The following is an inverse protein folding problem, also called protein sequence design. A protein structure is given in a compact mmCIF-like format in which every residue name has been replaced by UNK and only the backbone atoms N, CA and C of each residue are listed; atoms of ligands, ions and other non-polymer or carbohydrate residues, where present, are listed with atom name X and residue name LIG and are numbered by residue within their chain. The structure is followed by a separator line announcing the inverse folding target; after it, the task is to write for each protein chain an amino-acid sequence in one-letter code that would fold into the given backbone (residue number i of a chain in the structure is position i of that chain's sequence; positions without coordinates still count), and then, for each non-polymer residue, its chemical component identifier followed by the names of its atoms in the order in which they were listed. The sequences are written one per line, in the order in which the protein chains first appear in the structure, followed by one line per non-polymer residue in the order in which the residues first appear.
data_IF_071629622916
#
_entry.id   IF_071629622916
#
_cell.length_a   1.000
_cell.length_b   1.000
_cell.length_c   1.000
_cell.angle_alpha   90.00
_cell.angle_beta   90.00
_cell.angle_gamma   90.00
#
_symmetry.space_group_name_H-M   'P 1'
#
loop_
_entity.id
_entity.type
_entity.pdbx_description
1 polymer ?
#
# COMPACT_ATOMS: atom_id res chain seq x y z
N UNK A 1 -39.58 18.40 15.20
CA UNK A 1 -39.50 19.34 14.01
C UNK A 1 -38.70 20.80 14.57
N UNK A 2 -37.38 20.56 15.13
CA UNK A 2 -36.68 22.31 15.04
C UNK A 2 -35.38 22.05 14.67
N UNK A 3 -35.61 21.34 13.13
CA UNK A 3 -34.43 21.29 12.27
C UNK A 3 -34.24 23.20 11.97
N UNK A 4 -33.73 23.86 12.31
CA UNK A 4 -32.96 25.33 12.03
C UNK A 4 -31.72 25.12 12.15
N UNK A 5 -30.98 24.77 10.75
CA UNK A 5 -29.73 25.56 10.15
C UNK A 5 -28.79 25.91 11.25
N UNK A 6 -28.33 25.20 11.92
CA UNK A 6 -26.74 25.31 12.06
C UNK A 6 -26.06 26.02 10.71
N UNK A 7 -26.23 26.88 10.58
CA UNK A 7 -25.29 27.68 9.15
C UNK A 7 -23.68 27.13 9.72
N UNK A 8 -22.85 26.13 8.95
CA UNK A 8 -22.05 25.61 10.16
C UNK A 8 -21.10 26.65 8.92
N UNK A 9 -21.07 27.67 10.00
CA UNK A 9 -20.12 28.71 10.12
C UNK A 9 -18.79 28.26 10.26
N UNK A 10 -17.80 28.77 8.83
CA UNK A 10 -16.57 27.45 8.85
C UNK A 10 -15.69 28.21 9.93
N UNK A 11 -15.38 27.53 10.98
CA UNK A 11 -14.25 28.21 11.66
C UNK A 11 -13.15 27.86 11.28
N UNK A 12 -12.27 29.15 11.37
CA UNK A 12 -11.17 29.22 10.67
C UNK A 12 -10.05 28.48 11.83
N UNK A 13 -8.85 27.91 11.51
CA UNK A 13 -7.56 27.68 12.29
C UNK A 13 -7.19 28.99 13.53
N UNK A 14 -7.40 30.41 13.32
CA UNK A 14 -7.11 31.28 13.63
C UNK A 14 -8.02 31.11 15.41
N UNK A 15 -9.59 30.72 15.03
CA UNK A 15 -10.62 30.54 15.77
C UNK A 15 -10.48 29.67 16.56
N UNK A 16 -9.61 29.12 16.94
CA UNK A 16 -9.21 27.55 18.25
C UNK A 16 -8.03 27.92 18.45
N UNK A 17 -6.69 28.92 18.02
CA UNK A 17 -5.78 29.57 18.07
C UNK A 17 -5.64 30.18 19.41
N UNK A 18 -6.84 31.22 19.45
CA UNK A 18 -7.26 32.23 20.42
C UNK A 18 -7.29 31.57 21.66
N UNK A 19 -8.20 30.35 22.29
CA UNK A 19 -8.23 29.59 22.76
C UNK A 19 -7.24 28.53 23.55
N UNK A 20 -6.30 28.16 22.45
CA UNK A 20 -5.14 27.04 22.86
C UNK A 20 -4.05 28.38 23.43
N UNK A 21 -3.93 29.41 23.01
CA UNK A 21 -2.60 30.31 23.56
C UNK A 21 -3.26 30.67 25.11
N UNK A 22 -4.56 30.95 25.54
CA UNK A 22 -4.94 31.33 26.57
C UNK A 22 -5.05 29.71 27.64
N UNK A 23 -4.51 28.58 27.11
CA UNK A 23 -4.38 27.51 27.83
C UNK A 23 -5.73 27.34 29.14
N UNK A 24 -6.81 27.95 29.04
CA UNK A 24 -7.68 28.18 30.17
C UNK A 24 -8.71 26.75 30.13
N UNK A 25 -9.04 26.40 28.90
CA UNK A 25 -10.05 25.66 28.24
C UNK A 25 -9.49 24.29 28.29
N UNK A 26 -10.96 23.39 28.60
CA UNK A 26 -10.55 21.98 27.60
C UNK A 26 -11.25 21.50 26.48
N UNK A 27 -11.28 20.80 25.53
CA UNK A 27 -11.23 20.86 23.96
C UNK A 27 -12.96 20.27 24.19
N UNK A 28 -13.15 19.91 25.60
CA UNK A 28 -14.89 19.85 25.43
C UNK A 28 -15.95 21.43 25.93
N UNK A 29 -14.62 22.18 26.59
CA UNK A 29 -15.50 23.23 26.56
C UNK A 29 -15.36 24.68 25.09
N UNK A 30 -13.95 24.25 24.86
CA UNK A 30 -13.87 24.78 23.04
C UNK A 30 -14.96 24.18 22.36
N UNK A 31 -14.93 23.04 22.01
CA UNK A 31 -15.90 22.75 21.43
C UNK A 31 -17.68 22.75 21.40
N UNK A 32 -17.81 23.03 22.42
CA UNK A 32 -18.99 23.76 22.97
C UNK A 32 -19.29 25.24 22.90
N UNK A 33 -18.53 25.93 22.66
CA UNK A 33 -18.17 27.35 22.65
C UNK A 33 -17.99 27.70 20.84
N UNK A 34 -17.46 26.82 20.25
CA UNK A 34 -17.16 27.01 18.70
C UNK A 34 -18.27 26.59 17.98
N UNK A 35 -19.20 25.49 18.74
CA UNK A 35 -20.61 24.91 18.11
C UNK A 35 -19.92 23.77 17.10
N UNK A 36 -18.19 22.92 17.84
CA UNK A 36 -17.44 21.70 16.90
C UNK A 36 -17.78 20.56 17.44
N UNK A 37 -17.14 19.34 16.72
CA UNK A 37 -17.48 18.53 17.80
C UNK A 37 -15.80 18.37 18.56
N UNK A 38 -15.87 17.48 19.56
CA UNK A 38 -14.37 17.33 20.22
C UNK A 38 -13.05 17.03 19.44
N UNK A 39 -13.33 16.11 18.98
CA UNK A 39 -12.50 15.37 17.88
C UNK A 39 -11.82 16.45 16.30
N UNK A 40 -13.07 17.90 16.45
CA UNK A 40 -12.29 18.58 15.63
C UNK A 40 -11.38 19.76 16.24
N UNK A 41 -11.88 19.59 17.29
CA UNK A 41 -10.75 21.00 18.43
C UNK A 41 -9.62 20.23 18.46
N UNK A 42 -9.25 18.45 19.03
CA UNK A 42 -8.00 17.76 19.71
C UNK A 42 -7.81 17.78 18.19
N UNK A 43 -7.81 17.81 16.58
CA UNK A 43 -7.19 17.59 15.62
C UNK A 43 -6.56 19.49 15.48
N UNK A 44 -7.04 20.02 15.65
CA UNK A 44 -6.91 21.40 15.77
C UNK A 44 -5.56 21.92 16.73
N UNK A 45 -5.62 21.42 17.61
CA UNK A 45 -4.45 21.27 18.64
C UNK A 45 -3.79 20.77 18.58
N UNK A 46 -3.79 19.17 18.30
CA UNK A 46 -2.42 18.80 17.87
C UNK A 46 -1.52 19.80 16.43
N UNK A 47 -2.46 20.47 15.77
CA UNK A 47 -1.58 20.78 14.47
C UNK A 47 -1.16 22.28 15.23
N UNK A 48 -1.49 22.69 15.88
CA UNK A 48 -0.98 23.79 16.44
C UNK A 48 0.34 24.13 17.58
N UNK A 49 -0.18 22.62 18.27
CA UNK A 49 1.14 22.46 19.18
C UNK A 49 2.57 22.18 18.30
N UNK A 50 2.40 21.56 17.05
CA UNK A 50 3.42 20.69 16.17
C UNK A 50 3.77 22.40 15.10
N UNK A 51 3.39 22.82 15.41
CA UNK A 51 3.83 24.29 15.39
C UNK A 51 3.68 24.45 13.62
N UNK A 52 2.76 23.82 12.88
CA UNK A 52 2.62 23.81 11.61
C UNK A 52 2.07 24.93 11.20
N UNK A 53 2.71 26.15 11.14
CA UNK A 53 1.38 27.37 10.68
C UNK A 53 1.13 27.48 9.43
N UNK A 54 1.52 26.47 8.35
CA UNK A 54 1.00 26.30 6.99
C UNK A 54 0.45 25.35 6.72
N UNK A 55 -0.53 25.82 6.12
CA UNK A 55 -1.27 24.74 4.84
C UNK A 55 0.34 23.69 3.87
N UNK A 56 0.61 23.45 4.53
CA UNK A 56 1.91 22.78 3.59
C UNK A 56 0.92 21.59 2.38
N UNK A 57 0.67 22.47 0.98
CA UNK A 57 -0.04 22.12 0.29
C UNK A 57 0.64 21.27 -0.31
N UNK A 58 2.00 20.56 -0.04
CA UNK A 58 3.08 19.83 -0.92
C UNK A 58 2.56 18.57 -0.03
N UNK A 59 2.10 17.52 -0.71
CA UNK A 59 1.92 16.39 -0.24
C UNK A 59 2.78 15.61 -0.64
N UNK A 60 3.98 16.22 -1.17
CA UNK A 60 5.06 15.51 -2.03
C UNK A 60 5.95 14.61 -0.88
N UNK A 61 5.52 13.07 -0.79
CA UNK A 61 6.64 12.57 0.01
C UNK A 61 7.50 12.46 -0.86
N UNK A 62 8.51 12.46 -0.09
CA UNK A 62 10.29 12.93 -0.44
C UNK A 62 10.87 11.59 0.02
N UNK A 63 11.81 10.69 -0.79
CA UNK A 63 12.51 9.52 -0.36
C UNK A 63 13.66 10.27 -0.44
N UNK A 64 14.62 9.33 0.45
CA UNK A 64 16.34 9.30 0.33
C UNK A 64 16.52 8.76 -0.51
N UNK A 65 17.91 9.28 -1.02
CA UNK A 65 18.19 8.80 -2.46
C UNK A 65 19.13 6.94 -2.10
N UNK A 66 19.71 7.08 -0.77
CA UNK A 66 19.38 5.48 -0.35
C UNK A 66 18.38 4.22 -0.42
N UNK A 67 17.16 4.86 0.11
CA UNK A 67 15.75 4.47 -0.28
C UNK A 67 15.23 4.04 -1.40
N UNK A 68 16.01 4.94 -2.49
CA UNK A 68 15.70 4.39 -3.76
C UNK A 68 16.38 3.61 -4.26
N UNK A 69 17.79 3.69 -4.24
CA UNK A 69 18.56 2.67 -4.80
C UNK A 69 18.70 1.37 -3.71
N UNK A 70 18.50 1.38 -3.19
CA UNK A 70 17.95 -0.12 -2.54
C UNK A 70 17.07 -0.80 -2.70
N UNK A 71 15.63 0.34 -3.34
CA UNK A 71 14.39 -0.57 -3.83
C UNK A 71 15.11 -0.81 -4.95
N UNK A 72 15.67 0.05 -5.86
CA UNK A 72 16.14 -0.49 -7.29
C UNK A 72 16.72 -1.94 -6.95
N UNK A 73 17.75 -1.83 -6.66
CA UNK A 73 18.87 -3.03 -6.32
C UNK A 73 18.23 -4.24 -5.95
N UNK A 74 16.83 -4.00 -4.96
CA UNK A 74 16.20 -5.20 -4.52
C UNK A 74 15.09 -5.86 -5.31
N UNK A 75 14.62 -4.52 -6.34
CA UNK A 75 13.87 -5.11 -7.34
C UNK A 75 14.54 -5.76 -8.56
N UNK A 76 15.73 -5.65 -9.01
CA UNK A 76 16.51 -5.93 -9.52
C UNK A 76 17.13 -7.16 -9.91
N UNK A 77 17.61 -7.55 -8.46
CA UNK A 77 17.53 -8.20 -7.61
C UNK A 77 16.47 -9.58 -7.93
N UNK A 78 15.22 -9.41 -7.32
CA UNK A 78 13.88 -10.26 -7.65
C UNK A 78 13.62 -10.74 -9.15
N UNK A 79 13.17 -9.60 -9.72
CA UNK A 79 13.30 -9.50 -11.63
C UNK A 79 14.47 -10.70 -12.22
N UNK A 80 15.78 -11.10 -11.78
CA UNK A 80 16.59 -11.80 -11.87
C UNK A 80 16.23 -12.86 -11.72
N UNK A 81 16.22 -12.94 -10.31
CA UNK A 81 15.95 -14.25 -9.94
C UNK A 81 14.56 -15.29 -10.34
N UNK A 82 13.41 -14.02 -10.73
CA UNK A 82 12.51 -14.40 -11.36
C UNK A 82 12.68 -15.52 -12.99
N UNK A 83 12.93 -14.65 -13.13
CA UNK A 83 13.92 -15.20 -14.97
C UNK A 83 14.68 -16.73 -14.66
N UNK A 84 15.22 -16.56 -13.74
CA UNK A 84 15.64 -17.91 -13.14
C UNK A 84 15.41 -18.88 -13.49
N UNK A 85 14.41 -18.90 -12.09
CA UNK A 85 12.95 -19.80 -11.93
C UNK A 85 12.24 -20.03 -13.08
N UNK A 86 12.02 -19.30 -13.81
CA UNK A 86 11.16 -19.35 -14.74
C UNK A 86 12.19 -20.72 -16.01
N UNK A 87 13.54 -19.86 -16.11
CA UNK A 87 14.38 -20.98 -17.05
C UNK A 87 14.49 -22.24 -16.71
N UNK A 88 14.82 -22.42 -15.14
CA UNK A 88 14.72 -23.93 -14.81
C UNK A 88 13.39 -24.86 -15.04
N UNK A 89 12.14 -24.34 -15.04
CA UNK A 89 10.87 -24.22 -15.11
C UNK A 89 10.38 -24.87 -16.61
N UNK A 90 10.70 -24.35 -17.49
CA UNK A 90 10.94 -24.60 -19.15
C UNK A 90 11.86 -25.45 -19.34
N UNK A 91 13.44 -25.57 -18.78
CA UNK A 91 14.30 -26.88 -18.95
C UNK A 91 13.60 -28.44 -18.50
N UNK A 92 13.01 -27.74 -17.15
CA UNK A 92 12.24 -29.15 -16.38
C UNK A 92 11.13 -29.70 -17.42
N UNK A 93 10.52 -29.21 -17.65
CA UNK A 93 8.83 -29.08 -18.65
C UNK A 93 9.28 -29.60 -20.07
N UNK A 94 10.79 -29.09 -20.23
CA UNK A 94 11.12 -29.70 -21.55
C UNK A 94 11.47 -31.22 -21.30
N UNK A 95 12.24 -31.50 -20.74
CA UNK A 95 12.95 -32.80 -20.02
C UNK A 95 11.36 -33.73 -19.57
N UNK A 96 10.64 -33.02 -19.14
CA UNK A 96 9.29 -34.32 -19.33
C UNK A 96 8.44 -34.68 -20.54
N UNK A 97 8.59 -33.76 -21.44
CA UNK A 97 7.95 -33.84 -23.03
C UNK A 97 8.87 -35.01 -23.09
N UNK A 98 10.24 -34.82 -23.19
CA UNK A 98 11.57 -35.37 -24.26
C UNK A 98 10.91 -36.88 -23.81
N UNK A 99 11.29 -37.07 -21.92
CA UNK A 99 11.17 -38.36 -21.13
C UNK A 99 9.71 -39.43 -21.71
N UNK A 100 8.14 -38.22 -21.61
CA UNK A 100 7.01 -38.91 -22.07
C UNK A 100 7.32 -39.64 -23.96
N UNK A 101 8.02 -38.58 -24.35
CA UNK A 101 8.08 -39.37 -26.00
C UNK A 101 8.84 -40.60 -25.94
N UNK A 102 9.86 -40.40 -25.27
CA UNK A 102 10.89 -42.02 -24.94
C UNK A 102 10.13 -42.99 -24.76
N UNK A 103 9.50 -42.42 -23.77
CA UNK A 103 8.93 -43.75 -22.80
C UNK A 103 7.67 -44.07 -23.34
N UNK A 104 6.98 -43.64 -24.50
CA UNK A 104 5.43 -43.89 -25.03
C UNK A 104 6.07 -44.30 -26.28
N UNK A 105 7.02 -44.07 -27.34
CA UNK A 105 8.08 -44.88 -28.39
C UNK A 105 8.11 -46.47 -27.89
N UNK A 106 8.74 -46.57 -26.78
CA UNK A 106 9.07 -47.70 -26.22
C UNK A 106 8.36 -48.66 -25.76
N UNK A 107 7.26 -48.07 -25.79
CA UNK A 107 5.83 -48.62 -25.15
C UNK A 107 5.35 -49.64 -26.67
N UNK A 108 5.02 -48.20 -27.61
CA UNK A 108 4.56 -48.71 -29.14
C UNK A 108 5.69 -49.44 -29.70
N UNK A 109 6.94 -49.65 -29.57
CA UNK A 109 7.68 -50.50 -30.18
C UNK A 109 7.77 -52.00 -29.31
N UNK A 110 7.54 -52.07 -28.14
CA UNK A 110 7.02 -53.35 -27.27
C UNK A 110 5.65 -53.95 -27.94
N UNK A 111 4.72 -52.90 -27.67
CA UNK A 111 3.29 -53.71 -28.28
C UNK A 111 3.60 -53.91 -29.57
N UNK A 112 4.34 -53.35 -30.73
CA UNK A 112 3.82 -53.66 -31.74
C UNK A 112 4.35 -54.54 -32.47
N UNK A 113 5.28 -55.17 -31.70
CA UNK A 113 6.00 -56.63 -31.62
C UNK A 113 5.25 -57.75 -31.13
N UNK A 114 5.26 -57.23 -30.16
CA UNK A 114 4.10 -58.47 -29.26
C UNK A 114 2.89 -59.11 -30.34
N UNK A 115 2.26 -57.78 -30.92
CA UNK A 115 0.83 -57.79 -32.14
C UNK A 115 1.23 -58.72 -33.14
N UNK A 116 2.46 -58.88 -33.38
CA UNK A 116 3.42 -59.29 -35.01
C UNK A 116 3.62 -60.86 -34.51
N UNK A 117 3.45 -61.47 -33.54
CA UNK A 117 3.92 -62.28 -33.22
C UNK A 117 3.48 -63.19 -32.78
N UNK A 118 1.55 -62.82 -32.42
CA UNK A 118 1.01 -63.89 -32.21
C UNK A 118 -0.10 -64.45 -33.19
#
# INVERSE_FOLDING_TARGET
MLEDFFEKIKRSFDDYVAYFREGLLDDREIATKLGVSRVNVWRMRRKWESGESSVNDDSRLSISEDTFEHLLSQTFKSEVNARKVISELDLERANLELGFIRSFKQYFGVELVSIRTK
#
